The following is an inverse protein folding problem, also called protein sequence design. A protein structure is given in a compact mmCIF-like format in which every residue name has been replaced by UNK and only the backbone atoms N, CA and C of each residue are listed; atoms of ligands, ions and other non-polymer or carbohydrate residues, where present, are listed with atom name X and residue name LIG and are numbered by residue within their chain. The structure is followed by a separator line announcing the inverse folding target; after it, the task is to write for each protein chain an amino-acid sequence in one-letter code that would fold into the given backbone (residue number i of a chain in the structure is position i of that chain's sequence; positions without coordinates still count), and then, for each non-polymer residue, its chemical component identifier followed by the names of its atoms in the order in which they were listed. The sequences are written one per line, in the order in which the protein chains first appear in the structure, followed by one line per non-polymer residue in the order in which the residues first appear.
data_IF_859187349788
#
_entry.id   IF_859187349788
#
_cell.length_a   1.000
_cell.length_b   1.000
_cell.length_c   1.000
_cell.angle_alpha   90.00
_cell.angle_beta   90.00
_cell.angle_gamma   90.00
#
_symmetry.space_group_name_H-M   'P 1'
#
loop_
_entity.id
_entity.type
_entity.pdbx_description
1 polymer ?
#
# COMPACT_ATOMS: atom_id res chain seq x y z
N UNK A 1 -15.78 2.18 -11.95
CA UNK A 1 -16.10 0.62 -11.81
C UNK A 1 -14.89 -0.12 -12.07
N UNK A 2 -13.94 -1.14 -11.38
CA UNK A 2 -13.52 -2.06 -11.53
C UNK A 2 -13.56 -2.92 -12.45
N UNK A 3 -12.63 -3.01 -13.31
CA UNK A 3 -12.57 -4.16 -14.42
C UNK A 3 -11.22 -5.19 -14.33
N UNK A 4 -11.79 -6.39 -13.97
CA UNK A 4 -10.17 -7.18 -14.10
C UNK A 4 -10.48 -8.42 -14.92
N UNK A 5 -10.29 -8.96 -16.13
CA UNK A 5 -11.19 -10.55 -16.00
C UNK A 5 -10.17 -11.02 -16.90
N UNK A 6 -8.92 -11.10 -16.65
CA UNK A 6 -7.52 -11.64 -16.98
C UNK A 6 -6.79 -11.33 -16.03
N UNK A 7 -5.69 -12.23 -16.16
CA UNK A 7 -4.37 -12.25 -15.51
C UNK A 7 -3.06 -12.02 -16.36
N UNK A 8 -3.56 -12.37 -17.40
CA UNK A 8 -2.20 -11.93 -18.57
C UNK A 8 -2.70 -11.06 -19.95
N UNK A 9 -3.94 -10.53 -19.42
CA UNK A 9 -4.37 -9.28 -20.00
C UNK A 9 -3.87 -7.87 -19.97
N UNK A 10 -3.66 -7.43 -21.23
CA UNK A 10 -3.00 -5.87 -21.01
C UNK A 10 -3.23 -5.14 -19.92
N UNK A 11 -2.40 -5.40 -18.79
CA UNK A 11 -3.00 -4.18 -17.52
C UNK A 11 -2.53 -2.85 -18.23
N UNK A 12 -4.23 -1.98 -17.64
CA UNK A 12 -4.63 -0.66 -17.81
C UNK A 12 -4.16 0.01 -16.81
N UNK A 13 -4.53 0.04 -15.87
CA UNK A 13 -4.43 0.40 -14.39
C UNK A 13 -3.85 -0.92 -12.95
N UNK A 14 -2.87 -0.09 -12.03
CA UNK A 14 -2.55 -0.88 -11.13
C UNK A 14 -2.23 0.06 -10.20
N UNK A 15 -3.40 -0.73 -9.07
CA UNK A 15 -2.77 0.19 -7.48
C UNK A 15 -1.95 -0.53 -6.86
N UNK A 16 -0.42 0.22 -6.57
CA UNK A 16 0.55 0.44 -5.42
C UNK A 16 0.83 0.61 -4.25
N UNK A 17 1.90 -0.30 -3.32
CA UNK A 17 1.79 0.91 -2.57
C UNK A 17 3.71 0.95 -2.13
N UNK A 18 3.64 2.77 -2.53
CA UNK A 18 5.09 2.90 -1.83
C UNK A 18 5.56 2.43 -0.26
N UNK A 19 6.72 1.81 -0.08
CA UNK A 19 6.69 1.19 1.06
C UNK A 19 7.27 2.61 1.77
N UNK A 20 6.60 2.97 2.98
CA UNK A 20 6.96 3.74 4.37
C UNK A 20 7.76 3.38 5.10
N UNK A 21 7.29 4.44 6.41
CA UNK A 21 7.92 4.20 7.50
C UNK A 21 7.89 3.13 8.14
N UNK A 22 6.87 1.82 7.87
CA UNK A 22 6.17 1.05 8.22
C UNK A 22 7.24 -0.27 8.28
N UNK A 23 8.21 -0.08 7.19
CA UNK A 23 9.71 -0.62 6.91
C UNK A 23 10.45 -0.49 7.34
N UNK A 24 10.52 0.98 7.80
CA UNK A 24 11.92 1.74 8.89
C UNK A 24 11.80 1.23 10.22
N UNK A 25 10.53 1.09 11.01
CA UNK A 25 10.15 0.21 12.14
C UNK A 25 10.43 -1.20 12.03
N UNK A 26 10.49 -1.94 11.09
CA UNK A 26 10.52 -3.39 10.92
C UNK A 26 11.75 -3.50 11.78
N UNK A 27 11.68 -4.29 12.82
CA UNK A 27 12.74 -4.95 13.98
C UNK A 27 12.42 -6.62 13.97
N UNK A 28 13.72 -7.26 14.02
CA UNK A 28 13.87 -9.07 13.79
C UNK A 28 12.66 -9.65 14.18
N UNK A 29 12.40 -9.24 15.87
CA UNK A 29 11.22 -9.93 16.53
C UNK A 29 9.96 -9.86 15.64
N UNK A 30 9.96 -8.83 15.06
CA UNK A 30 8.65 -8.66 14.34
C UNK A 30 8.31 -9.13 13.14
N UNK A 31 9.39 -9.82 12.32
CA UNK A 31 9.57 -10.28 10.98
C UNK A 31 8.53 -11.93 10.71
N UNK A 32 8.44 -12.83 11.88
CA UNK A 32 7.87 -13.66 11.66
C UNK A 32 6.15 -13.75 11.83
N UNK A 33 5.88 -12.39 12.63
CA UNK A 33 4.42 -12.32 12.76
C UNK A 33 4.15 -11.52 11.90
N UNK A 34 5.05 -10.88 10.61
CA UNK A 34 4.63 -10.07 9.62
C UNK A 34 4.85 -10.81 8.66
N UNK A 35 5.10 -11.59 8.21
CA UNK A 35 5.66 -12.72 7.38
C UNK A 35 6.53 -12.24 6.10
N UNK A 36 8.11 -11.83 6.99
CA UNK A 36 8.93 -10.85 6.50
C UNK A 36 10.03 -12.03 5.97
N UNK A 37 10.68 -12.30 5.48
CA UNK A 37 12.13 -13.28 5.70
C UNK A 37 13.20 -12.40 5.99
N UNK A 38 13.30 -11.82 5.47
CA UNK A 38 14.71 -10.68 6.09
C UNK A 38 14.10 -9.30 6.28
N UNK A 39 14.93 -8.13 6.91
CA UNK A 39 15.16 -6.44 6.78
C UNK A 39 15.19 -5.94 5.94
N UNK A 40 14.29 -5.65 5.44
CA UNK A 40 14.61 -4.25 4.20
C UNK A 40 15.36 -3.19 4.62
N UNK A 41 16.14 -2.61 3.84
CA UNK A 41 16.78 -1.45 3.83
C UNK A 41 15.70 -0.04 3.20
N UNK A 42 14.83 0.11 3.99
CA UNK A 42 13.70 1.23 3.27
C UNK A 42 14.06 2.06 1.75
N UNK A 43 15.15 2.90 2.56
CA UNK A 43 15.74 3.83 1.12
C UNK A 43 15.32 3.07 -0.06
N UNK A 44 16.49 1.97 0.06
CA UNK A 44 16.83 1.20 -1.28
C UNK A 44 15.31 0.36 -1.85
N UNK A 45 14.66 -0.44 -0.68
CA UNK A 45 13.15 -0.31 -1.41
C UNK A 45 12.12 0.43 -1.99
N UNK A 46 12.37 1.88 -1.14
CA UNK A 46 11.44 3.14 -2.45
C UNK A 46 12.29 3.51 -3.33
N UNK A 47 13.75 3.19 -3.66
CA UNK A 47 14.47 3.24 -4.99
C UNK A 47 13.85 2.21 -5.88
N UNK A 48 14.03 0.93 -5.50
CA UNK A 48 13.49 0.11 -6.19
C UNK A 48 11.97 0.02 -6.36
N UNK A 49 11.11 0.40 -5.64
CA UNK A 49 9.38 0.30 -5.64
C UNK A 49 9.54 1.54 -6.86
N UNK A 50 10.25 3.00 -6.74
CA UNK A 50 10.32 4.27 -7.72
C UNK A 50 10.94 3.33 -9.11
N UNK A 51 11.78 2.89 -9.56
CA UNK A 51 11.82 2.17 -10.54
C UNK A 51 10.55 1.19 -11.36
N UNK A 52 10.25 -0.07 -10.41
CA UNK A 52 9.15 -0.28 -11.20
C UNK A 52 7.77 0.42 -11.29
N UNK A 53 7.81 1.21 -10.24
CA UNK A 53 6.65 2.19 -10.94
C UNK A 53 6.89 3.36 -12.35
N UNK A 54 8.05 3.52 -12.45
CA UNK A 54 8.80 4.06 -13.67
C UNK A 54 8.15 3.25 -14.62
N UNK A 55 8.74 2.34 -14.78
CA UNK A 55 8.69 0.86 -16.20
C UNK A 55 7.13 0.68 -16.07
N UNK A 56 6.42 0.81 -15.45
CA UNK A 56 5.02 0.33 -15.38
C UNK A 56 4.16 1.96 -16.32
N UNK A 57 4.49 3.22 -15.94
CA UNK A 57 4.18 4.03 -16.35
C UNK A 57 4.69 4.18 -17.69
N UNK A 58 6.02 3.74 -17.93
CA UNK A 58 6.76 3.81 -19.49
C UNK A 58 6.02 2.99 -20.62
N UNK A 59 5.42 2.09 -19.92
CA UNK A 59 4.19 0.99 -20.69
C UNK A 59 3.25 1.10 -21.14
N UNK A 60 2.85 2.25 -19.99
CA UNK A 60 1.17 3.29 -19.94
C UNK A 60 0.45 2.48 -19.30
N UNK A 61 0.82 1.98 -18.46
CA UNK A 61 0.10 1.57 -17.25
C UNK A 61 -0.10 2.93 -16.73
N UNK A 62 -1.48 3.18 -15.95
CA UNK A 62 -2.20 4.04 -15.04
C UNK A 62 -1.35 3.76 -13.70
N UNK A 63 -0.11 4.28 -13.14
CA UNK A 63 -0.24 4.07 -11.54
C UNK A 63 -1.08 4.81 -11.00
N UNK A 64 -1.32 4.27 -10.04
CA UNK A 64 -2.46 4.66 -8.58
C UNK A 64 -1.60 4.40 -7.58
N UNK A 65 -1.35 5.11 -6.31
CA UNK A 65 -0.91 5.24 -5.31
C UNK A 65 -1.74 4.75 -4.27
N UNK A 66 -1.68 3.90 -3.46
CA UNK A 66 -2.69 3.49 -2.22
C UNK A 66 -3.13 4.35 -1.09
N UNK A 67 -1.21 4.98 -1.05
CA UNK A 67 -1.51 6.23 0.45
C UNK A 67 -2.20 7.58 -0.28
N UNK A 68 -2.10 7.82 -1.49
CA UNK A 68 -2.31 9.09 -2.19
C UNK A 68 -4.12 8.39 -2.26
N UNK A 69 -4.76 7.62 -2.52
CA UNK A 69 -5.80 7.24 -3.20
C UNK A 69 -7.15 7.28 -1.56
N UNK A 70 -6.39 6.55 -0.54
CA UNK A 70 -6.95 6.93 1.20
C UNK A 70 -6.67 8.29 1.68
N UNK A 71 -5.65 8.91 1.22
CA UNK A 71 -6.15 10.78 1.62
C UNK A 71 -6.72 10.92 0.53
N UNK A 72 -7.51 10.61 -0.55
CA UNK A 72 -8.15 11.08 -1.21
C UNK A 72 -9.93 10.69 -0.67
N UNK A 73 -9.80 9.73 -0.12
CA UNK A 73 -10.87 9.20 0.30
C UNK A 73 -11.72 9.96 1.89
N UNK A 74 -9.98 9.87 2.78
CA UNK A 74 -10.33 10.78 3.87
C UNK A 74 -10.41 11.69 3.79
N UNK A 75 -10.53 12.63 2.77
CA UNK A 75 -10.68 14.38 2.69
C UNK A 75 -12.31 14.16 2.46
N UNK A 76 -13.35 13.07 2.73
CA UNK A 76 -14.60 13.10 3.19
C UNK A 76 -14.46 12.97 4.73
N UNK A 77 -15.31 13.70 5.75
CA UNK A 77 -15.82 13.63 6.85
C UNK A 77 -16.26 12.51 7.43
N UNK A 78 -16.88 11.82 6.76
CA UNK A 78 -17.99 10.69 6.65
C UNK A 78 -17.23 9.58 6.78
N UNK A 79 -16.41 9.29 5.67
CA UNK A 79 -15.66 8.72 5.48
C UNK A 79 -13.69 8.50 6.54
N UNK A 80 -13.60 9.58 7.10
CA UNK A 80 -13.02 9.38 7.60
C UNK A 80 -13.76 9.65 9.19
N UNK A 81 -14.74 9.71 9.64
CA UNK A 81 -15.09 9.35 11.06
C UNK A 81 -15.32 7.61 11.09
N UNK A 82 -16.23 7.40 9.76
CA UNK A 82 -16.18 5.68 9.61
C UNK A 82 -14.80 5.09 9.94
N UNK A 83 -13.93 5.30 9.39
CA UNK A 83 -12.55 4.86 9.75
C UNK A 83 -12.13 4.83 10.94
N UNK A 84 -12.14 5.66 11.59
CA UNK A 84 -11.85 6.06 13.32
C UNK A 84 -12.83 4.83 13.94
N UNK A 85 -14.22 4.74 13.73
CA UNK A 85 -14.70 4.15 14.61
C UNK A 85 -14.88 2.89 14.51
N UNK A 86 -14.47 2.03 13.46
CA UNK A 86 -13.61 0.83 12.75
C UNK A 86 -12.27 0.65 13.68
N UNK A 87 -11.52 1.18 13.53
CA UNK A 87 -10.20 1.18 13.77
C UNK A 87 -10.15 1.49 15.58
N UNK A 88 -10.98 2.37 15.92
CA UNK A 88 -11.10 2.12 17.45
C UNK A 88 -11.71 0.69 18.05
N UNK A 89 -12.95 0.25 17.61
CA UNK A 89 -13.39 -1.21 17.11
C UNK A 89 -12.34 -2.19 17.35
N UNK A 90 -11.73 -2.16 16.55
CA UNK A 90 -10.82 -3.08 16.33
C UNK A 90 -9.82 -3.17 17.40
N UNK A 91 -9.01 -2.15 17.63
CA UNK A 91 -8.33 -2.09 18.39
C UNK A 91 -8.82 -2.54 20.26
N UNK A 92 -10.18 -2.11 20.50
CA UNK A 92 -10.78 -2.05 21.47
C UNK A 92 -11.11 -3.98 21.97
N UNK A 93 -11.00 -4.60 20.49
CA UNK A 93 -10.93 -6.39 20.84
C UNK A 93 -9.72 -6.97 20.90
N UNK A 94 -8.03 -6.34 20.74
CA UNK A 94 -7.33 -7.01 20.90
C UNK A 94 -6.67 -7.08 22.26
N UNK A 95 -7.61 -6.53 23.44
CA UNK A 95 -6.76 -6.73 24.68
C UNK A 95 -7.84 -8.28 25.38
#
# INVERSE_FOLDING_TARGET
MVRVTSEVGRLRRALVHEPGVEVDHMVPAMMEELLFDDILYGDLARDEHARLRRVMQLVGIDVVDSSQLLTEALADKAARDWVVDVLLARLSRRR
#
